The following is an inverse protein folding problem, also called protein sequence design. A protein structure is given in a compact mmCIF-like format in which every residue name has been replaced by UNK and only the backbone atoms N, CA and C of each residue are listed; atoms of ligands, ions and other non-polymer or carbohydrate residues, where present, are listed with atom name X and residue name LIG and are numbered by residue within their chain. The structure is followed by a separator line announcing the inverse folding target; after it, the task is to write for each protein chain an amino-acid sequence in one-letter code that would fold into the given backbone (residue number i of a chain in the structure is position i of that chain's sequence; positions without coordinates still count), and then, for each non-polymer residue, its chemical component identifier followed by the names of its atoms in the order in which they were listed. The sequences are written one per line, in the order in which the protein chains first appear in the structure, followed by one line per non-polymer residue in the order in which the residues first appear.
data_IF_744745137725
#
_entry.id   IF_744745137725
#
_cell.length_a   1.000
_cell.length_b   1.000
_cell.length_c   1.000
_cell.angle_alpha   90.00
_cell.angle_beta   90.00
_cell.angle_gamma   90.00
#
_symmetry.space_group_name_H-M   'P 1'
#
loop_
_entity.id
_entity.type
_entity.pdbx_description
1 polymer ?
#
# COMPACT_ATOMS: atom_id res chain seq x y z
N UNK A 1 -11.77 13.72 26.38
CA UNK A 1 -9.93 13.19 26.13
C UNK A 1 -9.32 14.44 26.15
N UNK A 2 -8.68 14.43 26.69
CA UNK A 2 -7.17 15.43 27.25
C UNK A 2 -6.24 14.50 26.85
N UNK A 3 -5.63 15.57 26.07
CA UNK A 3 -4.56 14.68 25.31
C UNK A 3 -3.57 15.52 25.61
N UNK A 4 -1.97 15.06 25.80
CA UNK A 4 -0.97 16.05 26.72
C UNK A 4 0.21 15.78 25.41
N UNK A 5 0.92 17.56 25.83
CA UNK A 5 1.26 17.55 24.39
C UNK A 5 2.45 16.95 24.16
N UNK A 6 2.96 16.06 24.64
CA UNK A 6 4.00 15.33 24.47
C UNK A 6 3.19 14.14 23.56
N UNK A 7 2.10 13.51 23.88
CA UNK A 7 1.07 12.96 22.99
C UNK A 7 1.21 13.62 21.14
N UNK A 8 0.82 14.54 21.01
CA UNK A 8 1.03 15.45 19.85
C UNK A 8 2.32 15.41 18.94
N UNK A 9 3.29 15.59 19.94
CA UNK A 9 4.72 15.96 19.34
C UNK A 9 5.46 14.96 18.26
N UNK A 10 4.77 13.75 18.30
CA UNK A 10 5.26 12.45 17.31
C UNK A 10 4.07 12.17 16.74
N UNK A 11 3.03 12.76 16.56
CA UNK A 11 1.64 12.64 15.49
C UNK A 11 1.95 12.71 13.94
N UNK A 12 2.39 12.01 13.15
CA UNK A 12 2.31 11.86 11.67
C UNK A 12 1.23 11.40 11.18
N UNK A 13 0.43 12.49 10.15
CA UNK A 13 -0.47 12.07 9.08
C UNK A 13 -0.20 12.10 8.04
N UNK A 14 -0.79 11.24 7.25
CA UNK A 14 -0.17 10.34 6.06
C UNK A 14 -1.86 10.51 5.10
N UNK A 15 -2.07 11.18 4.23
CA UNK A 15 -3.01 10.94 3.38
C UNK A 15 -2.43 10.22 2.14
N UNK A 16 -3.60 9.02 1.57
CA UNK A 16 -3.35 7.87 0.46
C UNK A 16 -4.58 7.77 -0.16
N UNK A 17 -4.82 8.76 -1.28
CA UNK A 17 -5.52 8.53 -2.32
C UNK A 17 -5.93 7.46 -3.52
N UNK A 18 -6.94 6.70 -3.29
CA UNK A 18 -6.92 5.64 -4.21
C UNK A 18 -8.24 5.69 -5.49
N UNK A 19 -7.86 5.82 -6.68
CA UNK A 19 -8.52 5.85 -7.71
C UNK A 19 -8.98 4.68 -8.61
N UNK A 20 -10.74 4.22 -7.54
CA UNK A 20 -10.70 3.02 -7.92
C UNK A 20 -11.87 3.53 -9.29
N UNK A 21 -10.91 2.06 -10.35
CA UNK A 21 -11.82 2.14 -11.87
C UNK A 21 -13.01 2.15 -11.99
N UNK A 22 -14.28 3.05 -11.48
CA UNK A 22 -15.53 2.49 -12.08
C UNK A 22 -15.16 1.95 -13.25
N UNK A 23 -15.95 0.64 -13.41
CA UNK A 23 -15.65 -0.07 -15.13
C UNK A 23 -16.05 0.61 -16.21
N UNK A 24 -15.53 1.11 -17.23
CA UNK A 24 -15.29 2.49 -17.93
C UNK A 24 -14.26 2.20 -18.89
N UNK A 25 -14.10 1.60 -20.34
CA UNK A 25 -13.00 1.22 -21.31
C UNK A 25 -11.69 1.52 -20.91
N UNK A 26 -11.38 0.18 -21.07
CA UNK A 26 -10.05 -0.38 -21.72
C UNK A 26 -9.95 0.64 -22.86
N UNK A 27 -8.91 1.68 -22.59
CA UNK A 27 -7.96 2.19 -24.06
C UNK A 27 -7.11 1.12 -23.99
N UNK A 28 -7.16 0.40 -25.19
CA UNK A 28 -5.84 -0.38 -25.53
C UNK A 28 -4.67 0.52 -25.82
N UNK A 29 -3.71 1.01 -24.87
CA UNK A 29 -3.05 1.20 -26.14
C UNK A 29 -1.87 0.49 -26.27
N UNK A 30 -1.53 0.55 -27.81
CA UNK A 30 -1.27 0.04 -28.40
C UNK A 30 0.62 0.37 -28.58
N UNK A 31 1.20 -0.31 -27.58
CA UNK A 31 2.25 -0.14 -27.85
C UNK A 31 3.14 -1.19 -29.06
N UNK A 32 3.28 0.18 -29.69
CA UNK A 32 4.57 -0.20 -30.97
C UNK A 32 6.08 -0.62 -30.40
N UNK A 33 6.53 -2.26 -30.47
CA UNK A 33 8.06 -2.26 -30.11
C UNK A 33 8.62 -1.74 -30.87
N UNK A 34 9.57 -0.56 -31.07
CA UNK A 34 10.39 -0.43 -31.88
C UNK A 34 11.97 -1.49 -31.87
N UNK A 35 12.50 -1.97 -32.39
CA UNK A 35 13.51 -2.85 -32.44
C UNK A 35 15.01 -2.02 -31.83
N UNK A 36 15.19 -3.03 -30.78
CA UNK A 36 16.36 -3.87 -30.37
C UNK A 36 17.58 -4.01 -31.27
N UNK A 37 18.30 -3.48 -31.66
CA UNK A 37 19.50 -3.70 -32.44
C UNK A 37 20.45 -4.15 -31.87
N UNK A 38 20.91 -5.73 -32.17
CA UNK A 38 21.79 -6.36 -31.29
C UNK A 38 23.07 -5.90 -32.01
N UNK A 39 24.06 -5.77 -31.03
CA UNK A 39 25.55 -5.94 -31.43
C UNK A 39 25.98 -6.58 -30.55
N UNK A 40 26.34 -7.79 -31.22
CA UNK A 40 27.30 -8.82 -30.87
C UNK A 40 28.54 -8.37 -30.29
N UNK A 41 29.30 -8.60 -29.34
CA UNK A 41 31.00 -8.66 -28.83
C UNK A 41 31.10 -8.94 -27.55
N UNK A 42 31.42 -9.72 -27.13
CA UNK A 42 32.64 -10.81 -27.70
C UNK A 42 33.03 -12.08 -26.76
N UNK A 43 32.94 -13.25 -27.19
CA UNK A 43 33.30 -15.01 -25.62
C UNK A 43 34.79 -14.45 -25.33
N UNK A 44 34.34 -14.27 -23.93
CA UNK A 44 35.73 -14.58 -23.16
C UNK A 44 35.35 -15.86 -21.88
N UNK A 45 35.39 -16.76 -21.69
CA UNK A 45 35.37 -18.07 -20.48
C UNK A 45 36.08 -17.39 -19.71
N UNK A 46 35.34 -17.81 -18.62
CA UNK A 46 36.14 -17.70 -17.46
C UNK A 46 34.78 -18.50 -16.34
N UNK A 47 34.72 -19.96 -16.20
CA UNK A 47 35.14 -20.85 -15.28
C UNK A 47 34.41 -21.08 -14.43
N UNK A 48 33.35 -21.95 -13.72
CA UNK A 48 32.82 -22.22 -13.05
C UNK A 48 33.37 -22.00 -11.83
N UNK A 49 32.27 -21.51 -10.99
CA UNK A 49 31.94 -21.80 -9.42
C UNK A 49 30.99 -22.43 -8.91
N UNK A 50 30.26 -23.66 -9.23
CA UNK A 50 29.07 -23.85 -8.41
C UNK A 50 28.99 -23.59 -6.97
N UNK A 51 28.36 -22.41 -6.85
CA UNK A 51 28.06 -21.98 -5.28
C UNK A 51 26.63 -22.77 -5.52
N UNK A 52 26.42 -23.96 -4.77
CA UNK A 52 25.37 -24.64 -4.53
C UNK A 52 24.63 -23.85 -3.37
N UNK A 53 24.75 -22.78 -3.65
CA UNK A 53 23.21 -22.00 -2.40
C UNK A 53 22.29 -22.53 -2.93
N UNK A 54 21.44 -24.04 -2.48
CA UNK A 54 19.91 -23.82 -2.77
C UNK A 54 19.52 -22.89 -2.29
N UNK A 55 19.00 -21.97 -2.74
CA UNK A 55 17.99 -20.79 -2.27
C UNK A 55 16.74 -21.54 -1.27
N UNK A 56 16.69 -21.20 -0.17
CA UNK A 56 16.02 -21.17 0.84
C UNK A 56 14.30 -21.85 -0.20
N UNK A 57 13.86 -22.95 0.25
CA UNK A 57 12.57 -23.19 -0.57
C UNK A 57 11.78 -22.35 -0.54
N UNK A 58 11.84 -21.05 -0.11
CA UNK A 58 11.09 -19.75 -0.01
C UNK A 58 11.97 -18.19 -0.39
N UNK A 59 12.27 -18.35 -1.41
CA UNK A 59 12.58 -17.53 -1.84
C UNK A 59 12.26 -16.71 -3.20
N UNK A 60 11.32 -16.22 -3.33
CA UNK A 60 10.46 -15.89 -4.40
C UNK A 60 10.71 -14.23 -4.44
N UNK A 61 11.11 -13.74 -5.18
CA UNK A 61 11.48 -12.18 -5.69
C UNK A 61 10.56 -11.17 -4.46
N UNK A 62 9.16 -11.53 -4.28
CA UNK A 62 8.34 -10.85 -3.43
C UNK A 62 9.18 -11.10 -1.85
N UNK A 63 9.13 -11.91 -1.89
CA UNK A 63 9.74 -12.40 -0.70
C UNK A 63 11.16 -11.88 -0.06
N UNK A 64 12.06 -12.09 -0.90
CA UNK A 64 13.91 -11.20 -1.03
C UNK A 64 13.33 -9.71 -0.82
N UNK A 65 12.01 -9.02 -1.37
CA UNK A 65 12.08 -7.92 -1.45
C UNK A 65 11.75 -7.16 -0.38
N UNK A 66 10.56 -7.86 0.36
CA UNK A 66 10.06 -7.67 1.85
C UNK A 66 11.65 -7.96 2.67
N UNK A 67 12.35 -9.07 2.60
CA UNK A 67 13.29 -9.18 3.63
C UNK A 67 14.02 -7.99 3.36
N UNK A 68 14.27 -7.39 2.29
CA UNK A 68 15.00 -6.37 2.05
C UNK A 68 14.63 -4.77 2.78
N UNK A 69 13.83 -4.76 2.65
CA UNK A 69 12.81 -3.67 3.60
C UNK A 69 12.68 -3.42 4.56
N UNK A 70 12.57 -4.87 5.26
CA UNK A 70 12.38 -5.32 7.03
C UNK A 70 13.64 -5.01 7.52
N UNK A 71 14.18 -4.95 7.15
CA UNK A 71 15.97 -4.97 8.08
C UNK A 71 16.51 -3.39 7.61
N UNK A 72 16.07 -2.55 7.46
CA UNK A 72 16.73 -0.86 7.29
C UNK A 72 15.84 -0.71 9.11
N UNK A 73 16.50 -0.94 9.98
CA UNK A 73 15.34 -0.66 11.26
C UNK A 73 16.91 0.39 12.09
N UNK A 74 17.90 0.62 11.37
CA UNK A 74 18.67 1.86 11.81
C UNK A 74 18.14 2.95 11.65
N UNK A 75 16.94 3.77 10.65
CA UNK A 75 16.80 4.76 10.23
C UNK A 75 16.30 5.43 11.44
N UNK A 76 16.38 5.55 12.44
CA UNK A 76 15.74 6.71 13.54
C UNK A 76 14.95 7.56 13.05
N UNK A 77 14.45 7.82 11.47
CA UNK A 77 13.50 8.50 11.13
C UNK A 77 12.04 7.67 11.29
N UNK A 78 12.49 6.49 10.57
CA UNK A 78 11.41 5.45 9.79
C UNK A 78 11.48 4.42 10.99
N UNK A 79 10.82 5.07 12.57
CA UNK A 79 10.37 3.40 13.39
C UNK A 79 8.68 3.05 13.23
N UNK A 80 8.38 2.20 13.19
CA UNK A 80 7.19 1.73 12.60
C UNK A 80 6.10 2.57 14.08
N UNK A 81 4.93 3.23 13.83
CA UNK A 81 3.99 3.57 14.60
C UNK A 81 2.97 2.97 15.05
N UNK A 82 2.51 3.13 16.23
CA UNK A 82 0.88 2.37 15.98
C UNK A 82 0.09 3.38 15.19
N UNK A 83 -0.86 2.83 14.26
CA UNK A 83 -1.57 3.68 13.32
C UNK A 83 -3.26 3.64 13.73
N UNK A 84 -3.78 4.59 13.77
CA UNK A 84 -5.06 4.90 13.54
C UNK A 84 -5.10 5.36 11.61
N UNK A 85 -6.31 4.19 11.45
CA UNK A 85 -6.58 4.50 10.23
C UNK A 85 -8.20 4.60 9.46
N UNK A 86 -8.47 5.91 8.74
CA UNK A 86 -9.61 6.46 8.76
C UNK A 86 -9.72 6.25 7.35
N UNK A 87 -11.04 5.56 6.77
CA UNK A 87 -11.45 5.88 5.40
C UNK A 87 -12.51 6.86 4.79
N UNK A 88 -11.78 7.75 4.65
CA UNK A 88 -13.20 8.69 3.52
C UNK A 88 -13.55 8.50 2.00
N UNK A 89 -14.72 8.30 1.88
CA UNK A 89 -14.91 8.15 0.48
C UNK A 89 -16.11 9.41 -0.01
N UNK A 90 -15.22 10.31 -1.48
CA UNK A 90 -15.94 11.44 -2.03
C UNK A 90 -17.88 10.84 -2.55
N UNK A 91 -18.48 11.20 -1.85
CA UNK A 91 -19.77 11.28 -2.33
C UNK A 91 -20.14 12.64 -3.48
N UNK A 92 -21.18 12.18 -4.34
CA UNK A 92 -21.19 12.96 -5.59
C UNK A 92 -22.85 12.61 -5.67
N UNK A 93 -23.24 14.23 -5.20
CA UNK A 93 -24.75 14.56 -4.94
C UNK A 93 -24.99 15.55 -6.58
N UNK A 94 -26.37 15.01 -7.40
CA UNK A 94 -26.32 15.99 -8.18
C UNK A 94 -26.64 17.27 -7.96
N UNK A 95 -26.14 18.20 -8.35
CA UNK A 95 -26.61 19.72 -8.07
C UNK A 95 -25.85 20.28 -6.65
N UNK A 96 -24.71 19.01 -6.06
CA UNK A 96 -23.97 19.93 -4.93
C UNK A 96 -22.64 19.33 -4.96
N UNK A 97 -21.96 20.40 -4.16
CA UNK A 97 -20.30 20.29 -4.09
C UNK A 97 -20.38 18.69 -4.20
N UNK A 98 -18.60 17.83 -4.11
CA UNK A 98 -18.70 16.39 -3.83
C UNK A 98 -17.99 16.56 -2.40
N UNK A 99 -18.26 16.01 -1.38
CA UNK A 99 -17.32 15.84 -0.20
C UNK A 99 -17.05 14.98 0.17
N UNK A 100 -16.00 14.93 1.22
CA UNK A 100 -15.27 13.39 1.74
C UNK A 100 -16.50 13.27 3.00
N UNK A 101 -16.75 12.22 2.82
CA UNK A 101 -17.07 11.38 3.96
C UNK A 101 -16.36 10.32 4.76
N UNK A 102 -15.94 10.33 6.27
CA UNK A 102 -15.79 9.43 6.81
C UNK A 102 -16.33 7.94 6.61
N UNK A 103 -16.10 7.04 6.18
CA UNK A 103 -17.00 5.87 6.14
C UNK A 103 -16.87 4.13 7.01
N UNK A 104 -15.69 4.52 7.29
CA UNK A 104 -14.96 3.22 8.25
C UNK A 104 -13.19 3.92 9.02
N UNK A 105 -13.00 3.17 9.99
CA UNK A 105 -11.95 3.21 10.95
C UNK A 105 -11.51 2.07 11.52
N UNK A 106 -10.16 2.23 11.90
CA UNK A 106 -9.39 0.94 12.14
C UNK A 106 -8.44 1.50 13.44
N UNK A 107 -8.98 0.70 14.52
CA UNK A 107 -7.76 0.94 15.77
C UNK A 107 -7.47 -0.49 15.93
N UNK A 108 -6.58 -1.49 15.06
CA UNK A 108 -6.72 -2.99 15.39
C UNK A 108 -7.77 -3.61 14.97
N UNK A 109 -9.35 -2.60 15.30
CA UNK A 109 -10.48 -3.15 14.87
C UNK A 109 -10.95 -2.37 14.25
N UNK A 110 -12.01 -2.67 13.61
CA UNK A 110 -12.98 -1.86 11.94
C UNK A 110 -14.00 -2.09 12.73
N UNK A 111 -14.63 -0.38 13.04
CA UNK A 111 -15.88 -0.15 12.93
C UNK A 111 -16.17 1.02 11.51
N UNK A 112 -17.76 0.95 11.24
CA UNK A 112 -18.47 1.81 9.78
C UNK A 112 -18.94 2.96 10.68
N UNK A 113 -19.54 3.66 9.43
CA UNK A 113 -20.49 4.80 9.69
C UNK A 113 -21.93 3.71 9.31
N UNK A 114 -22.80 3.70 10.02
CA UNK A 114 -23.97 3.26 9.94
C UNK A 114 -25.13 4.50 10.04
N UNK A 115 -26.25 3.84 9.86
CA UNK A 115 -27.55 4.58 10.09
C UNK A 115 -27.43 6.11 9.36
N UNK A 116 -27.12 6.08 8.28
CA UNK A 116 -26.84 7.71 7.47
C UNK A 116 -25.91 8.66 8.24
N UNK A 117 -24.95 8.29 9.22
CA UNK A 117 -23.83 8.73 9.33
C UNK A 117 -24.14 9.23 10.80
N UNK A 118 -25.36 8.76 11.29
CA UNK A 118 -25.10 8.67 12.88
C UNK A 118 -24.83 7.88 14.18
N UNK A 119 -24.45 7.07 13.41
CA UNK A 119 -23.69 6.31 13.86
C UNK A 119 -22.88 5.12 13.53
N UNK A 120 -21.32 4.72 14.82
CA UNK A 120 -20.78 4.07 14.50
C UNK A 120 -21.22 2.37 14.76
N UNK A 121 -20.42 1.30 13.71
CA UNK A 121 -21.16 -0.20 14.44
C UNK A 121 -20.06 -0.52 15.77
N UNK A 122 -20.24 -1.70 16.16
CA UNK A 122 -19.62 -1.95 16.98
C UNK A 122 -18.16 -2.56 16.69
N UNK A 123 -16.98 -2.44 17.34
CA UNK A 123 -15.49 -2.83 17.10
C UNK A 123 -15.90 -4.26 16.16
N UNK A 124 -14.97 -4.34 15.30
CA UNK A 124 -15.65 -6.25 14.49
C UNK A 124 -13.75 -6.44 13.85
N UNK A 125 -13.18 -7.71 13.67
CA UNK A 125 -12.52 -8.21 12.77
C UNK A 125 -12.90 -7.99 11.42
N UNK A 126 -11.57 -7.31 10.78
CA UNK A 126 -12.11 -6.71 9.12
C UNK A 126 -12.07 -8.33 8.41
N UNK A 127 -13.01 -8.12 7.60
CA UNK A 127 -12.25 -9.42 6.44
C UNK A 127 -12.43 -8.68 5.10
N UNK A 128 -11.83 -8.91 4.24
CA UNK A 128 -11.06 -8.77 2.46
C UNK A 128 -11.61 -9.46 1.74
N UNK A 129 -12.46 -9.64 0.82
CA UNK A 129 -12.64 -10.06 -0.77
C UNK A 129 -11.42 -10.30 -0.94
N UNK A 130 -11.27 -11.23 -1.57
CA UNK A 130 -9.92 -12.17 -2.52
C UNK A 130 -10.13 -11.66 -3.99
#
# INVERSE_FOLDING_TARGET
THFEKEDLEGHRTLFIGVHVPLGGRKSHRRHRHRGHKHRKRDRERDSGLEDGRESPPFDTPSQRVQFILGTEDDDEEHIPHDLFTELDEICWREGEDAEWRETARWLKFEEDVEDGGERWSKPYVATLSL
#
